data_IF_666153032752
#
_entry.id   IF_666153032752
#
_cell.length_a   1.000
_cell.length_b   1.000
_cell.length_c   1.000
_cell.angle_alpha   90.00
_cell.angle_beta   90.00
_cell.angle_gamma   90.00
#
_symmetry.space_group_name_H-M   'P 1'
#
loop_
_entity.id
_entity.type
_entity.pdbx_description
1 polymer ?
#
# COMPACT_ATOMS: atom_id res chain seq x y z
N UNK A 1 -2.17 4.75 2.70
CA UNK A 1 -1.09 4.58 3.65
C UNK A 1 -0.06 4.43 3.94
N UNK A 2 1.18 5.01 3.10
CA UNK A 2 2.44 4.68 3.53
C UNK A 2 3.21 4.54 4.70
N UNK A 3 3.48 3.51 5.76
CA UNK A 3 3.86 3.77 7.12
C UNK A 3 5.55 3.66 6.89
N UNK A 4 6.43 4.81 6.41
CA UNK A 4 7.58 4.90 6.23
C UNK A 4 8.66 4.69 7.90
N UNK A 5 10.15 4.45 7.79
CA UNK A 5 10.54 4.35 8.64
C UNK A 5 10.64 5.53 9.59
N UNK A 6 10.63 5.83 10.83
CA UNK A 6 10.37 6.85 11.69
C UNK A 6 11.72 7.98 11.65
N UNK A 7 12.83 7.87 10.66
CA UNK A 7 13.95 8.60 10.35
C UNK A 7 13.55 9.48 9.25
N UNK A 8 12.37 9.54 9.04
CA UNK A 8 12.25 9.72 7.20
C UNK A 8 11.08 11.05 7.78
N UNK A 9 10.91 12.45 7.66
CA UNK A 9 10.30 13.55 8.37
C UNK A 9 9.08 13.05 7.39
N UNK A 10 8.17 13.16 8.77
CA UNK A 10 6.29 12.93 8.47
C UNK A 10 6.54 11.42 7.79
N UNK A 11 6.87 10.53 8.58
CA UNK A 11 6.91 9.06 8.35
C UNK A 11 5.91 8.65 8.07
N UNK A 12 4.32 8.91 8.76
CA UNK A 12 3.15 8.55 7.63
C UNK A 12 2.58 9.06 6.74
N UNK A 13 2.97 8.73 5.35
CA UNK A 13 2.11 9.41 4.26
C UNK A 13 0.83 8.81 3.50
N UNK A 14 -0.21 9.88 3.58
CA UNK A 14 -1.70 9.36 3.71
C UNK A 14 -1.90 9.89 2.02
N UNK A 15 -1.89 9.32 1.08
CA UNK A 15 -2.71 9.61 0.15
C UNK A 15 -3.70 9.19 -0.05
N UNK A 16 -4.93 10.46 -0.56
CA UNK A 16 -6.41 9.95 -0.63
C UNK A 16 -6.54 9.68 -2.49
N UNK A 17 -6.06 10.72 -3.48
CA UNK A 17 -6.16 10.52 -4.79
C UNK A 17 -4.77 9.87 -5.43
N UNK A 18 -5.77 9.09 -6.86
CA UNK A 18 -4.72 8.68 -7.42
C UNK A 18 -3.71 9.86 -8.01
N UNK A 19 -2.21 9.41 -8.41
CA UNK A 19 -1.38 8.40 -8.22
C UNK A 19 -1.02 8.22 -6.73
N UNK A 20 -1.50 6.48 -6.15
CA UNK A 20 -0.86 6.29 -4.66
C UNK A 20 0.47 6.07 -4.73
N UNK A 21 1.66 6.96 -5.21
CA UNK A 21 2.99 6.75 -4.92
C UNK A 21 3.52 7.94 -3.96
N UNK A 22 4.68 7.02 -3.53
CA UNK A 22 5.65 7.89 -2.32
C UNK A 22 7.19 7.48 -3.17
N UNK A 23 7.63 9.08 -3.36
CA UNK A 23 9.10 9.13 -3.97
C UNK A 23 10.17 9.38 -2.90
N UNK A 24 10.89 8.88 -2.18
CA UNK A 24 11.83 9.23 -0.99
C UNK A 24 13.22 9.01 -1.64
N UNK A 25 14.66 9.21 -0.84
CA UNK A 25 15.35 8.95 -0.89
C UNK A 25 16.41 8.52 0.87
N UNK A 26 16.88 7.25 0.47
CA UNK A 26 17.03 6.60 1.85
C UNK A 26 18.45 6.01 1.72
N UNK A 27 18.85 5.76 2.62
CA UNK A 27 20.05 4.95 3.05
C UNK A 27 20.31 3.58 3.15
N UNK A 28 18.95 2.73 3.69
CA UNK A 28 18.53 1.71 3.77
C UNK A 28 17.58 1.04 3.60
N UNK A 29 17.24 -0.14 2.88
CA UNK A 29 15.97 -0.99 3.29
C UNK A 29 15.05 -1.21 4.21
N UNK A 30 13.74 -1.66 4.20
CA UNK A 30 13.45 -1.51 5.00
C UNK A 30 11.51 -2.22 5.11
N UNK A 31 11.19 -2.85 5.79
CA UNK A 31 9.63 -3.31 5.48
C UNK A 31 8.77 -2.31 5.92
N UNK A 32 7.84 -1.64 5.00
CA UNK A 32 6.72 -0.93 4.62
C UNK A 32 5.24 -1.21 5.14
N UNK A 33 4.88 -1.19 6.41
CA UNK A 33 2.92 -1.18 6.36
C UNK A 33 2.60 -0.47 5.34
N UNK A 34 2.24 -0.86 4.33
CA UNK A 34 0.89 -0.11 3.61
C UNK A 34 -0.80 -0.65 3.52
N UNK A 35 -1.23 0.75 4.50
CA UNK A 35 -2.24 0.52 4.27
C UNK A 35 -3.28 1.32 3.49
N UNK A 36 -4.02 0.22 2.97
CA UNK A 36 -5.47 0.70 2.04
C UNK A 36 -6.53 0.88 2.79
N UNK A 37 -7.11 2.47 2.39
CA UNK A 37 -8.46 2.04 3.30
C UNK A 37 -9.41 2.05 1.84
N UNK A 38 -10.54 1.00 2.35
CA UNK A 38 -11.63 0.65 1.99
C UNK A 38 -12.81 1.54 2.15
N UNK A 39 -13.57 1.65 1.13
CA UNK A 39 -14.94 2.78 0.96
C UNK A 39 -15.88 1.77 1.61
N UNK A 40 -15.33 1.22 2.56
CA UNK A 40 -16.34 0.41 3.17
C UNK A 40 -16.89 1.03 4.81
N UNK A 41 -18.61 1.15 4.83
CA UNK A 41 -19.15 0.95 6.60
C UNK A 41 -18.95 0.20 7.39
N UNK A 42 -18.41 -1.22 7.25
CA UNK A 42 -18.75 -1.90 8.07
C UNK A 42 -17.17 -2.90 7.57
N UNK A 43 -16.51 -3.55 8.63
CA UNK A 43 -15.51 -4.06 8.19
C UNK A 43 -15.47 -5.39 7.39
N UNK A 44 -14.08 -4.80 6.58
CA UNK A 44 -12.73 -4.65 6.76
C UNK A 44 -12.78 -3.11 6.71
N UNK A 45 -12.38 -1.98 7.54
CA UNK A 45 -12.42 -0.52 6.69
C UNK A 45 -10.97 -0.77 6.13
N UNK A 46 -10.11 -1.47 6.55
CA UNK A 46 -8.75 -1.10 6.15
C UNK A 46 -8.03 -2.60 5.75
N UNK A 47 -7.00 -2.97 4.88
CA UNK A 47 -6.02 -3.71 4.54
C UNK A 47 -4.74 -3.28 4.80
N UNK A 48 -4.14 -4.34 5.63
CA UNK A 48 -2.63 -4.00 5.80
C UNK A 48 -1.24 -4.73 4.61
N UNK A 49 -0.81 -3.97 3.95
CA UNK A 49 0.02 -4.81 3.02
C UNK A 49 1.51 -4.78 3.41
N UNK A 50 2.14 -5.51 4.16
CA UNK A 50 3.13 -5.30 4.10
C UNK A 50 4.76 -5.07 2.99
N UNK A 51 5.35 -4.43 2.61
CA UNK A 51 6.36 -4.39 1.41
C UNK A 51 7.65 -4.34 1.84
N UNK A 52 8.74 -5.07 1.68
CA UNK A 52 10.21 -5.36 1.62
C UNK A 52 10.65 -4.01 0.93
N UNK A 53 10.91 -2.73 1.15
CA UNK A 53 11.72 -2.17 0.52
C UNK A 53 13.24 -2.27 0.39
N UNK A 54 13.72 -2.75 -0.81
CA UNK A 54 15.06 -3.50 -0.75
C UNK A 54 15.92 -2.27 -1.16
N UNK A 55 17.56 -2.45 -1.09
CA UNK A 55 18.18 -1.12 -1.76
C UNK A 55 19.10 -2.17 -2.95
N UNK A 56 19.36 -1.82 -3.86
CA UNK A 56 20.25 -2.81 -5.49
C UNK A 56 21.55 -2.47 -4.30
N UNK A 57 22.31 -3.75 -4.95
CA UNK A 57 23.82 -3.94 -4.24
C UNK A 57 24.34 -2.71 -4.78
N UNK A 58 25.84 -2.26 -4.21
CA UNK A 58 26.81 -1.46 -4.95
C UNK A 58 26.96 -2.07 -6.52
N UNK A 59 27.06 -1.34 -7.04
CA UNK A 59 26.97 -1.81 -8.96
C UNK A 59 25.94 -2.69 -9.29
N UNK A 60 24.95 -2.72 -9.02
CA UNK A 60 23.70 -3.62 -9.01
C UNK A 60 23.07 -2.75 -9.63
N UNK A 61 22.14 -3.59 -10.42
CA UNK A 61 21.04 -2.54 -11.85
C UNK A 61 19.97 -2.41 -10.77
N UNK A 62 19.49 -1.50 -11.64
CA UNK A 62 18.04 -0.71 -10.68
C UNK A 62 16.94 -1.55 -10.30
N UNK A 63 16.57 -1.33 -8.95
CA UNK A 63 15.64 -2.72 -8.99
C UNK A 63 14.09 -1.99 -9.12
N UNK A 64 13.72 -3.19 -10.26
CA UNK A 64 12.22 -2.56 -9.97
C UNK A 64 11.48 -4.10 -9.79
N UNK A 65 11.04 -3.96 -8.78
CA UNK A 65 9.70 -5.14 -8.06
C UNK A 65 8.09 -4.77 -8.10
N UNK A 66 7.36 -6.22 -8.40
CA UNK A 66 6.15 -5.88 -8.45
C UNK A 66 5.38 -6.92 -7.48
N UNK A 67 4.72 -6.89 -6.43
CA UNK A 67 4.23 -7.52 -6.08
C UNK A 67 2.72 -7.92 -6.07
N UNK A 68 1.73 -8.72 -6.07
CA UNK A 68 0.52 -9.08 -6.68
C UNK A 68 -0.45 -9.16 -5.01
N UNK A 69 -1.11 -8.48 -5.07
CA UNK A 69 -1.91 -8.84 -3.51
C UNK A 69 -3.44 -9.09 -4.12
N UNK A 70 -4.28 -10.69 -3.15
CA UNK A 70 -5.76 -10.57 -3.33
C UNK A 70 -6.39 -10.58 -2.23
N UNK A 71 -7.46 -9.69 -1.87
CA UNK A 71 -8.03 -9.78 -0.44
C UNK A 71 -9.48 -10.45 -1.15
N UNK A 72 -9.84 -10.98 0.03
CA UNK A 72 -11.54 -12.25 -0.63
C UNK A 72 -12.11 -11.22 0.72
N UNK A 73 -12.99 -10.52 0.06
CA UNK A 73 -13.78 -9.87 1.40
C UNK A 73 -15.17 -10.85 1.34
N UNK A 74 -15.46 -11.29 2.38
CA UNK A 74 -16.76 -12.42 2.62
C UNK A 74 -18.09 -11.09 2.58
N UNK A 75 -19.42 -11.81 1.93
CA UNK A 75 -20.44 -10.93 2.29
C UNK A 75 -20.33 -9.79 2.24
N UNK A 76 -20.06 -8.94 1.64
CA UNK A 76 -19.65 -7.34 1.79
C UNK A 76 -21.77 -6.90 1.27
N UNK A 77 -21.46 -5.52 2.47
CA UNK A 77 -23.02 -5.01 2.36
C UNK A 77 -23.17 -4.20 0.65
N UNK A 78 -24.31 -4.46 0.17
CA UNK A 78 -24.61 -3.90 -1.44
C UNK A 78 -23.79 -2.79 -2.12
N UNK A 79 -23.57 -2.00 -1.49
CA UNK A 79 -23.02 -0.40 -1.59
C UNK A 79 -21.34 -0.41 -1.81
N UNK A 80 -21.33 -1.50 -0.69
CA UNK A 80 -19.74 -1.89 -1.02
C UNK A 80 -19.59 -2.83 -2.37
N UNK A 81 -20.22 -4.10 -2.20
CA UNK A 81 -20.34 -4.84 -3.58
C UNK A 81 -20.13 -4.43 -4.70
N UNK A 82 -21.23 -3.60 -4.98
CA UNK A 82 -21.18 -2.05 -6.20
C UNK A 82 -19.60 -1.73 -6.65
N UNK A 83 -19.11 -0.90 -5.30
CA UNK A 83 -17.69 -0.40 -5.61
C UNK A 83 -16.57 -1.24 -5.93
N UNK A 84 -16.40 -2.69 -5.47
CA UNK A 84 -15.71 -3.48 -5.92
C UNK A 84 -16.15 -3.93 -7.31
N UNK A 85 -16.74 -4.37 -7.75
CA UNK A 85 -17.02 -4.46 -8.90
C UNK A 85 -16.73 -3.53 -9.88
N UNK A 86 -16.94 -2.37 -9.62
CA UNK A 86 -17.05 -1.18 -10.66
C UNK A 86 -14.69 -0.97 -10.06
N UNK A 87 -14.58 -1.41 -9.64
CA UNK A 87 -13.19 -1.48 -9.29
C UNK A 87 -12.32 -2.74 -10.09
N UNK A 88 -12.99 -3.81 -10.86
CA UNK A 88 -12.52 -4.69 -11.62
C UNK A 88 -12.73 -6.01 -10.22
N UNK A 89 -13.42 -6.37 -9.52
CA UNK A 89 -13.51 -7.03 -8.73
C UNK A 89 -14.12 -6.55 -7.26
#
# INVERSE_FOLDING_TARGET
VFQLHETFPKPKRVLKDAPYVVKESGYAGFVIPIYIYLKNKDEPKKIQIPYDLTFPQPNGPAINHVIRHTEIITNPADDFRRKLLKGGG
#
